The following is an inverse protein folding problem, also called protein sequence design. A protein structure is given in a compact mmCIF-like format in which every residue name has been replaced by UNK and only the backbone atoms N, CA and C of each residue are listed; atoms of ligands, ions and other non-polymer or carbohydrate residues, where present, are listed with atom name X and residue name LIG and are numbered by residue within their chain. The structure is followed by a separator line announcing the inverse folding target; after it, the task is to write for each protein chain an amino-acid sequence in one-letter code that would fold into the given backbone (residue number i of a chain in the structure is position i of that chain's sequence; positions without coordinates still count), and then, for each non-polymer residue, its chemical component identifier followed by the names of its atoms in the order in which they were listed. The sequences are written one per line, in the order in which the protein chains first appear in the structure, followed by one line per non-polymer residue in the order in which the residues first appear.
data_IF_346078069854
#
_entry.id   IF_346078069854
#
_cell.length_a   1.000
_cell.length_b   1.000
_cell.length_c   1.000
_cell.angle_alpha   90.00
_cell.angle_beta   90.00
_cell.angle_gamma   90.00
#
_symmetry.space_group_name_H-M   'P 1'
#
loop_
_entity.id
_entity.type
_entity.pdbx_description
1 polymer ?
#
# COMPACT_ATOMS: atom_id res chain seq x y z
N UNK A 1 5.17 -41.44 33.71
CA UNK A 1 5.71 -40.88 32.58
C UNK A 1 4.92 -39.86 31.54
N UNK A 2 3.40 -39.84 31.18
CA UNK A 2 2.58 -39.05 30.43
C UNK A 2 2.14 -37.61 30.78
N UNK A 3 2.13 -37.32 32.62
CA UNK A 3 2.37 -36.32 33.25
C UNK A 3 3.01 -35.34 33.13
N UNK A 4 4.44 -35.92 32.88
CA UNK A 4 5.36 -34.65 32.43
C UNK A 4 5.42 -34.40 31.05
N UNK A 5 5.27 -35.32 30.04
CA UNK A 5 4.66 -34.26 28.37
C UNK A 5 3.33 -33.84 28.51
N UNK A 6 2.58 -34.14 29.20
CA UNK A 6 1.35 -33.04 29.15
C UNK A 6 1.36 -31.76 29.93
N UNK A 7 2.14 -31.30 30.85
CA UNK A 7 2.86 -30.31 31.30
C UNK A 7 3.64 -29.94 30.43
N UNK A 8 4.21 -30.38 28.97
CA UNK A 8 5.16 -30.20 28.71
C UNK A 8 5.09 -29.60 27.03
N UNK A 9 3.65 -30.20 26.66
CA UNK A 9 2.40 -29.64 25.87
C UNK A 9 2.01 -28.59 26.07
N UNK A 10 1.74 -28.62 27.44
CA UNK A 10 0.51 -27.48 27.96
C UNK A 10 1.40 -26.11 27.24
N UNK A 11 2.58 -25.86 27.93
CA UNK A 11 3.53 -24.98 28.11
C UNK A 11 3.70 -24.52 26.42
N UNK A 12 4.28 -25.64 25.82
CA UNK A 12 4.67 -25.21 24.37
C UNK A 12 2.96 -24.16 23.74
N UNK A 13 1.66 -24.92 23.73
CA UNK A 13 0.92 -24.62 23.06
C UNK A 13 0.59 -22.94 24.03
N UNK A 14 0.68 -22.91 25.17
CA UNK A 14 0.58 -21.39 26.11
C UNK A 14 1.29 -20.64 24.85
N UNK A 15 3.06 -21.05 24.59
CA UNK A 15 4.02 -19.95 24.17
C UNK A 15 3.33 -19.71 22.88
N UNK A 16 3.16 -20.42 22.22
CA UNK A 16 2.38 -20.25 20.71
C UNK A 16 1.45 -19.05 20.82
N UNK A 17 0.28 -19.47 22.02
CA UNK A 17 -0.65 -18.41 21.69
C UNK A 17 -0.20 -17.22 22.42
N UNK A 18 0.70 -17.19 23.19
CA UNK A 18 1.70 -15.52 23.19
C UNK A 18 2.53 -15.12 22.45
N UNK A 19 2.45 -15.82 21.69
CA UNK A 19 3.58 -15.53 20.19
C UNK A 19 2.47 -15.00 18.94
N UNK A 20 1.30 -15.64 18.78
CA UNK A 20 0.04 -15.30 17.92
C UNK A 20 -0.31 -13.90 18.19
N UNK A 21 -0.50 -13.59 19.96
CA UNK A 21 -1.15 -12.35 20.52
C UNK A 21 -0.46 -11.27 20.16
N UNK A 22 0.95 -11.66 20.08
CA UNK A 22 2.29 -10.50 19.85
C UNK A 22 2.16 -10.47 18.50
N UNK A 23 1.96 -11.31 17.42
CA UNK A 23 2.15 -10.98 16.51
C UNK A 23 1.00 -10.43 15.49
N UNK A 24 -0.32 -10.75 16.18
CA UNK A 24 -1.32 -10.14 15.92
C UNK A 24 -1.59 -8.51 16.56
N UNK A 25 -0.47 -8.04 17.40
CA UNK A 25 -0.17 -7.09 18.11
C UNK A 25 0.57 -6.39 17.20
N UNK A 26 1.63 -6.46 16.80
CA UNK A 26 2.85 -5.84 15.49
C UNK A 26 2.02 -5.74 14.35
N UNK A 27 1.23 -6.72 13.72
CA UNK A 27 0.78 -6.30 12.64
C UNK A 27 -0.64 -4.96 12.70
N UNK A 28 -1.17 -4.85 13.97
CA UNK A 28 -1.71 -3.99 13.77
C UNK A 28 -1.34 -2.38 14.42
N UNK A 29 -0.16 -2.85 14.76
CA UNK A 29 0.54 -1.44 14.78
C UNK A 29 2.00 -0.91 13.84
N UNK A 30 1.99 -1.80 13.16
CA UNK A 30 3.01 -1.84 12.30
C UNK A 30 2.68 -1.98 10.57
N UNK A 31 1.44 -2.87 10.23
CA UNK A 31 1.00 -2.97 8.75
C UNK A 31 -0.04 -2.40 8.27
N UNK A 32 -0.79 -1.72 9.20
CA UNK A 32 -2.10 -0.59 9.47
C UNK A 32 -1.63 0.47 8.02
N UNK A 33 -0.34 0.71 7.61
CA UNK A 33 -0.20 2.08 6.80
C UNK A 33 -0.65 1.85 5.26
N UNK A 34 -0.59 0.51 5.13
CA UNK A 34 -0.91 0.19 3.51
C UNK A 34 -2.68 0.25 3.23
N UNK A 35 -3.48 -0.45 4.05
CA UNK A 35 -4.86 -0.42 3.73
C UNK A 35 -5.48 1.38 4.10
N UNK A 36 -5.02 1.73 4.96
CA UNK A 36 -5.56 2.96 5.86
C UNK A 36 -5.31 4.16 4.40
N UNK A 37 -4.31 4.10 4.26
CA UNK A 37 -3.49 4.80 2.99
C UNK A 37 -4.32 5.11 1.57
N UNK A 38 -4.99 4.09 1.02
CA UNK A 38 -5.71 4.05 -0.18
C UNK A 38 -7.16 4.35 0.39
N UNK A 39 -7.71 4.02 1.25
CA UNK A 39 -9.03 5.17 1.56
C UNK A 39 -8.58 6.48 2.47
N UNK A 40 -7.97 7.04 2.53
CA UNK A 40 -7.22 8.33 2.81
C UNK A 40 -7.53 8.73 1.27
N UNK A 41 -6.47 7.98 0.44
CA UNK A 41 -6.76 9.20 -0.83
C UNK A 41 -8.13 9.12 -1.70
N UNK A 42 -8.91 7.87 -1.56
CA UNK A 42 -9.92 7.75 -2.41
C UNK A 42 -11.12 8.92 -1.38
N UNK A 43 -10.94 8.94 -0.23
CA UNK A 43 -11.36 9.88 0.51
C UNK A 43 -11.43 11.32 0.03
N UNK A 44 -9.87 11.75 -0.29
CA UNK A 44 -9.28 13.20 -0.63
C UNK A 44 -9.79 13.33 -1.83
N UNK A 45 -9.92 12.34 -2.75
CA UNK A 45 -10.48 12.65 -4.38
C UNK A 45 -12.14 13.13 -4.41
N UNK A 46 -12.61 12.28 -3.76
CA UNK A 46 -13.58 12.61 -3.33
C UNK A 46 -14.41 13.85 -2.73
N UNK A 47 -13.77 14.53 -2.30
CA UNK A 47 -13.86 15.56 -1.72
C UNK A 47 -13.38 16.56 -2.12
N UNK A 48 -12.49 16.61 -3.13
CA UNK A 48 -11.94 17.73 -4.46
C UNK A 48 -12.84 17.43 -5.31
N UNK A 49 -13.89 15.97 -5.66
CA UNK A 49 -14.86 16.16 -6.83
C UNK A 49 -15.85 16.43 -6.58
N UNK A 50 -16.33 16.45 -4.91
CA UNK A 50 -17.75 16.71 -4.63
C UNK A 50 -18.51 17.98 -4.74
N UNK A 51 -18.20 18.95 -5.49
CA UNK A 51 -18.10 20.47 -5.75
C UNK A 51 -17.97 20.92 -7.27
N UNK A 52 -18.01 19.54 -8.09
CA UNK A 52 -17.35 19.43 -9.28
C UNK A 52 -18.27 18.56 -10.30
N UNK A 53 -19.51 19.30 -10.84
CA UNK A 53 -20.15 18.58 -12.24
C UNK A 53 -19.11 17.41 -12.70
N UNK A 54 -18.22 18.22 -13.53
CA UNK A 54 -17.00 17.54 -14.33
C UNK A 54 -15.86 17.38 -14.20
N UNK A 55 -15.13 16.54 -14.45
CA UNK A 55 -13.48 15.46 -13.97
C UNK A 55 -12.86 15.40 -15.14
N UNK A 56 -11.70 15.53 -14.87
CA UNK A 56 -10.17 14.94 -15.47
C UNK A 56 -9.55 14.07 -15.22
N UNK A 57 -9.50 12.84 -15.81
CA UNK A 57 -8.40 11.98 -15.22
C UNK A 57 -7.16 11.34 -16.48
N UNK A 58 -6.17 10.96 -16.29
CA UNK A 58 -5.16 10.59 -16.61
C UNK A 58 -5.09 8.64 -16.95
N UNK A 59 -5.23 7.88 -17.41
CA UNK A 59 -5.20 6.85 -17.22
C UNK A 59 -3.59 6.23 -17.82
N UNK A 60 -3.11 5.68 -16.70
CA UNK A 60 -1.44 5.38 -17.41
C UNK A 60 -1.14 3.63 -17.25
N UNK A 61 -0.65 3.12 -17.94
CA UNK A 61 0.18 1.84 -17.84
C UNK A 61 1.50 1.20 -17.92
N UNK A 62 1.82 0.42 -17.85
CA UNK A 62 3.30 -0.60 -18.20
C UNK A 62 3.95 0.85 -17.60
N UNK A 63 4.10 1.06 -16.83
CA UNK A 63 4.78 2.21 -16.26
C UNK A 63 6.79 1.40 -15.58
N UNK A 64 6.69 0.26 -15.18
CA UNK A 64 7.77 -0.52 -15.04
C UNK A 64 8.48 -0.68 -16.29
N UNK A 65 8.17 -0.85 -17.27
CA UNK A 65 9.13 -0.99 -18.44
C UNK A 65 9.72 0.25 -18.54
N UNK A 66 9.38 1.79 -17.96
CA UNK A 66 10.28 3.00 -18.51
C UNK A 66 10.20 3.81 -17.77
N UNK A 67 10.50 3.35 -15.84
CA UNK A 67 10.22 4.09 -15.26
C UNK A 67 10.67 5.63 -15.29
N UNK A 68 12.57 5.62 -15.42
CA UNK A 68 12.85 6.70 -15.88
C UNK A 68 12.17 7.78 -16.88
N UNK A 69 11.95 7.42 -17.84
CA UNK A 69 11.16 8.26 -18.63
C UNK A 69 9.54 8.54 -18.13
N UNK A 70 8.89 7.66 -17.75
CA UNK A 70 7.66 8.06 -16.79
C UNK A 70 8.00 9.34 -15.78
N UNK A 71 9.20 9.06 -14.89
CA UNK A 71 9.44 9.91 -14.03
C UNK A 71 9.79 11.51 -14.80
N UNK A 72 10.60 11.16 -15.75
CA UNK A 72 11.61 12.60 -16.09
C UNK A 72 10.41 13.67 -17.36
N UNK A 73 9.17 12.95 -18.38
CA UNK A 73 8.84 13.28 -19.20
C UNK A 73 7.36 13.19 -18.54
N UNK A 74 6.83 11.89 -18.24
CA UNK A 74 5.33 11.73 -18.37
C UNK A 74 4.72 12.39 -17.23
N UNK A 75 5.06 12.27 -15.98
CA UNK A 75 4.63 13.23 -15.07
C UNK A 75 4.75 15.14 -14.60
N UNK A 76 6.21 15.36 -15.37
CA UNK A 76 5.75 16.95 -15.68
C UNK A 76 4.69 17.22 -16.49
N UNK A 77 4.37 16.45 -18.04
CA UNK A 77 3.28 16.65 -18.55
C UNK A 77 2.35 17.00 -18.16
N UNK A 78 1.99 15.42 -17.16
CA UNK A 78 0.63 14.84 -16.28
C UNK A 78 0.11 16.89 -15.28
N UNK A 79 1.30 16.84 -14.63
CA UNK A 79 1.09 17.91 -13.98
C UNK A 79 0.52 19.33 -14.64
N UNK A 80 1.26 19.79 -16.01
CA UNK A 80 1.08 20.78 -17.31
C UNK A 80 -0.69 20.65 -17.26
N UNK A 81 -1.00 19.50 -17.22
CA UNK A 81 -2.90 19.70 -18.33
C UNK A 81 -3.44 19.30 -17.14
N UNK A 82 -3.55 19.64 -15.95
CA UNK A 82 -4.48 20.00 -15.10
C UNK A 82 -5.20 18.63 -14.59
N UNK A 83 -4.69 17.76 -15.17
CA UNK A 83 -5.84 16.46 -14.33
C UNK A 83 -6.30 16.42 -12.90
N UNK A 84 -7.42 16.09 -13.08
CA UNK A 84 -8.02 15.82 -10.81
C UNK A 84 -7.07 14.72 -10.55
N UNK A 85 -7.06 13.79 -11.37
CA UNK A 85 -6.32 12.43 -10.22
C UNK A 85 -5.78 11.77 -11.73
N UNK A 86 -4.76 10.99 -11.54
CA UNK A 86 -4.52 9.62 -11.97
C UNK A 86 -4.54 8.46 -11.63
N UNK A 87 -5.15 7.42 -12.96
CA UNK A 87 -5.43 5.99 -12.67
C UNK A 87 -4.44 5.50 -13.44
N UNK A 88 -3.78 4.47 -12.38
CA UNK A 88 -2.64 3.30 -12.91
C UNK A 88 -3.28 2.16 -13.54
N UNK A 89 -3.31 1.39 -14.54
CA UNK A 89 -4.19 0.40 -15.35
C UNK A 89 -2.72 -0.77 -15.00
N UNK A 90 -2.03 -0.43 -14.08
CA UNK A 90 -1.68 -1.88 -13.46
C UNK A 90 0.14 -1.50 -14.55
N UNK A 91 0.71 -2.57 -14.08
CA UNK A 91 2.65 -3.09 -14.22
C UNK A 91 3.15 -1.87 -14.05
N UNK A 92 2.93 -1.11 -12.68
CA UNK A 92 3.77 0.14 -12.05
C UNK A 92 4.79 -0.33 -11.23
N UNK A 93 5.11 -1.50 -11.11
CA UNK A 93 6.10 -1.99 -10.67
C UNK A 93 6.47 -3.01 -11.33
N UNK A 94 7.78 -3.79 -11.40
CA UNK A 94 8.42 -5.25 -12.12
C UNK A 94 7.73 -6.20 -11.05
N UNK A 95 7.15 -5.93 -10.03
CA UNK A 95 6.74 -8.08 -9.21
C UNK A 95 5.93 -6.91 -8.24
N UNK A 96 4.68 -7.20 -7.70
CA UNK A 96 3.84 -6.91 -6.81
C UNK A 96 4.24 -7.18 -5.54
N UNK A 97 6.24 -7.07 -5.07
CA UNK A 97 6.34 -6.66 -4.31
C UNK A 97 6.50 -5.70 -3.38
N UNK A 98 6.09 -5.46 -2.10
CA UNK A 98 5.52 -4.45 -1.02
C UNK A 98 6.88 -3.66 -0.77
N UNK A 99 8.07 -4.13 -0.84
CA UNK A 99 9.22 -2.85 -0.99
C UNK A 99 9.36 -2.05 -2.10
N UNK A 100 8.46 -2.58 -3.46
CA UNK A 100 8.31 -1.79 -4.64
C UNK A 100 7.49 -0.81 -4.63
N UNK A 101 6.20 -1.32 -3.77
CA UNK A 101 5.58 0.17 -3.75
C UNK A 101 5.36 1.42 -2.70
N UNK A 102 6.36 0.35 -1.65
CA UNK A 102 6.94 1.00 -0.67
C UNK A 102 8.46 2.20 -1.22
N UNK A 103 9.05 2.09 -2.18
CA UNK A 103 9.44 2.64 -3.09
C UNK A 103 9.12 3.89 -3.42
N UNK A 104 8.10 3.78 -4.48
CA UNK A 104 7.18 4.54 -5.16
C UNK A 104 6.65 5.95 -3.41
N UNK A 105 5.88 5.67 -2.67
CA UNK A 105 5.75 6.62 -1.64
C UNK A 105 6.99 6.88 -1.15
N UNK A 106 8.01 6.79 -0.72
CA UNK A 106 8.73 6.99 -0.27
C UNK A 106 9.59 8.06 -1.33
N UNK A 107 9.67 7.98 -2.19
CA UNK A 107 10.06 9.06 -3.64
C UNK A 107 9.53 10.48 -3.33
N UNK A 108 8.24 10.18 -3.59
CA UNK A 108 7.12 11.50 -3.25
C UNK A 108 6.38 11.60 -2.24
N UNK A 109 6.75 12.58 -1.30
CA UNK A 109 6.46 12.45 -0.23
C UNK A 109 5.07 13.95 -0.41
N UNK A 110 3.75 13.72 -0.11
CA UNK A 110 2.72 15.04 -0.74
C UNK A 110 3.38 15.85 0.19
#
# INVERSE_FOLDING_TARGET
MTRKYARWLYRACFVVIILLVFYKIYLNFFEKDFIAEHALQVEKIESILKYKDEFKFAVVGNISNSVGIFERKIIPLLNEQGYDFVISAGNAVSTGGEDKYRAIYLRYPQ
#
